data_IF_553486538068
#
_entry.id   IF_553486538068
#
_cell.length_a   1.000
_cell.length_b   1.000
_cell.length_c   1.000
_cell.angle_alpha   90.00
_cell.angle_beta   90.00
_cell.angle_gamma   90.00
#
_symmetry.space_group_name_H-M   'P 1'
#
loop_
_entity.id
_entity.type
_entity.pdbx_description
1 polymer ?
#
# COMPACT_ATOMS: atom_id res chain seq x y z
N UNK A 1 8.80 -19.58 -32.64
CA UNK A 1 7.47 -18.96 -32.34
C UNK A 1 7.31 -18.05 -31.26
N UNK A 2 7.27 -17.17 -30.99
CA UNK A 2 7.25 -15.63 -30.21
C UNK A 2 6.12 -16.09 -29.46
N UNK A 3 5.88 -16.49 -28.56
CA UNK A 3 4.68 -16.38 -27.90
C UNK A 3 4.24 -15.03 -26.97
N UNK A 4 3.40 -14.29 -27.34
CA UNK A 4 3.18 -12.77 -27.27
C UNK A 4 2.15 -12.77 -25.91
N UNK A 5 2.74 -12.94 -24.50
CA UNK A 5 1.57 -12.79 -23.69
C UNK A 5 1.94 -11.33 -23.01
N UNK A 6 0.73 -10.86 -23.47
CA UNK A 6 0.14 -9.88 -23.14
C UNK A 6 -0.19 -9.38 -21.99
N UNK A 7 0.59 -8.82 -20.85
CA UNK A 7 -0.12 -9.10 -19.93
C UNK A 7 -0.97 -8.18 -19.31
N UNK A 8 -2.64 -8.44 -19.64
CA UNK A 8 -3.70 -7.69 -19.87
C UNK A 8 -3.71 -6.90 -18.18
N UNK A 9 -4.21 -5.75 -17.94
CA UNK A 9 -4.27 -5.01 -16.68
C UNK A 9 -5.94 -5.42 -15.98
N UNK A 10 -5.64 -5.72 -14.91
CA UNK A 10 -6.77 -6.50 -14.30
C UNK A 10 -8.12 -5.87 -14.35
N UNK A 11 -7.98 -4.48 -14.51
CA UNK A 11 -9.29 -3.43 -14.89
C UNK A 11 -8.82 -2.48 -15.68
N UNK A 12 -10.10 -2.63 -17.22
CA UNK A 12 -10.19 -2.15 -18.00
C UNK A 12 -10.96 -0.78 -17.99
N UNK A 13 -11.60 -0.46 -16.88
CA UNK A 13 -12.69 0.47 -16.33
C UNK A 13 -12.19 2.14 -16.77
N UNK A 14 -10.84 2.40 -16.64
CA UNK A 14 -10.74 4.40 -17.20
C UNK A 14 -9.48 3.82 -17.92
N UNK A 15 -9.75 3.76 -19.16
CA UNK A 15 -8.47 4.24 -20.53
C UNK A 15 -8.51 5.67 -20.88
N UNK A 16 -9.24 6.38 -20.32
CA UNK A 16 -9.33 8.04 -20.76
C UNK A 16 -9.07 9.22 -19.58
N UNK A 17 -8.64 8.38 -18.05
CA UNK A 17 -8.62 8.95 -16.97
C UNK A 17 -6.95 8.90 -16.34
N UNK A 18 -6.30 9.68 -16.23
CA UNK A 18 -5.13 9.47 -15.32
C UNK A 18 -5.44 8.92 -13.71
N UNK A 19 -5.08 8.38 -13.31
CA UNK A 19 -5.36 7.63 -12.12
C UNK A 19 -4.71 5.98 -12.01
N UNK A 20 -4.71 5.78 -10.57
CA UNK A 20 -4.87 4.03 -10.45
C UNK A 20 -6.14 3.73 -10.35
N UNK A 21 -6.53 2.73 -11.19
CA UNK A 21 -7.99 2.46 -10.88
C UNK A 21 -8.13 1.22 -10.13
N UNK A 22 -7.09 0.93 -8.81
CA UNK A 22 -7.61 0.67 -7.87
C UNK A 22 -7.90 1.67 -6.71
N UNK A 23 -8.10 3.10 -6.76
CA UNK A 23 -8.71 3.96 -5.67
C UNK A 23 -9.73 4.58 -6.61
N UNK A 24 -10.36 4.37 -7.80
CA UNK A 24 -11.38 4.87 -8.67
C UNK A 24 -12.58 4.43 -8.88
N UNK A 25 -12.97 2.87 -8.55
CA UNK A 25 -13.57 1.51 -8.35
C UNK A 25 -14.55 1.70 -7.23
N UNK A 26 -15.73 2.17 -7.44
CA UNK A 26 -16.49 1.46 -6.03
C UNK A 26 -16.67 -0.14 -6.35
N UNK A 27 -15.85 -0.39 -4.93
CA UNK A 27 -16.33 -1.70 -4.81
C UNK A 27 -18.01 -1.96 -4.95
N UNK A 28 -18.16 -3.29 -5.46
CA UNK A 28 -19.29 -4.31 -5.16
C UNK A 28 -19.33 -4.85 -4.81
N UNK A 29 -18.22 -4.94 -4.22
CA UNK A 29 -18.23 -6.37 -2.93
C UNK A 29 -18.21 -5.62 -1.42
N UNK A 30 -19.63 -6.09 -1.30
CA UNK A 30 -19.75 -6.14 0.25
C UNK A 30 -18.83 -7.01 1.39
N UNK A 31 -18.22 -6.01 2.20
CA UNK A 31 -17.52 -6.69 3.50
C UNK A 31 -17.86 -7.69 4.11
N UNK A 32 -17.27 -8.36 4.35
CA UNK A 32 -18.02 -9.73 5.62
C UNK A 32 -19.25 -9.56 6.98
N UNK A 33 -19.73 -9.61 6.80
CA UNK A 33 -21.14 -8.79 7.80
C UNK A 33 -21.67 -10.35 8.68
N UNK A 34 -20.82 -10.97 8.81
CA UNK A 34 -20.64 -12.30 9.90
C UNK A 34 -21.86 -12.92 9.81
N UNK A 35 -22.84 -12.47 8.79
CA UNK A 35 -23.93 -13.74 9.06
C UNK A 35 -23.58 -15.22 8.82
N UNK A 36 -22.65 -15.72 8.20
CA UNK A 36 -21.82 -17.07 7.95
C UNK A 36 -21.46 -17.41 8.77
N UNK A 37 -21.59 -17.02 10.37
CA UNK A 37 -21.39 -17.61 11.85
C UNK A 37 -19.57 -18.11 11.31
N UNK A 38 -19.33 -17.75 10.26
CA UNK A 38 -17.88 -18.40 11.03
C UNK A 38 -16.91 -17.84 11.68
N UNK A 39 -15.94 -17.83 12.21
CA UNK A 39 -15.29 -17.38 13.55
C UNK A 39 -14.22 -16.61 12.82
N UNK A 40 -13.33 -15.30 13.69
CA UNK A 40 -12.81 -14.40 13.27
C UNK A 40 -11.55 -15.41 13.21
N UNK A 41 -10.44 -15.10 11.88
CA UNK A 41 -8.80 -15.84 12.03
C UNK A 41 -8.14 -14.58 12.86
N UNK A 42 -7.54 -13.82 12.88
CA UNK A 42 -6.68 -13.18 13.05
C UNK A 42 -7.90 -11.72 14.30
N UNK A 43 -8.56 -11.28 14.03
CA UNK A 43 -9.32 -9.91 15.45
C UNK A 43 -10.31 -11.16 16.70
N UNK A 44 -10.50 -10.53 17.46
CA UNK A 44 -11.36 -11.24 18.35
C UNK A 44 -12.68 -10.57 18.37
N UNK A 45 -13.65 -10.62 18.75
CA UNK A 45 -15.28 -9.99 18.94
C UNK A 45 -15.17 -8.93 19.13
N UNK A 46 -14.48 -8.73 20.34
CA UNK A 46 -13.76 -6.98 20.60
C UNK A 46 -13.39 -6.03 20.03
N UNK A 47 -12.00 -6.57 18.85
CA UNK A 47 -11.74 -6.35 18.18
C UNK A 47 -12.83 -6.00 16.77
N UNK A 48 -13.40 -6.48 16.25
CA UNK A 48 -14.51 -7.12 15.00
C UNK A 48 -15.68 -5.54 15.82
N UNK A 49 -15.86 -5.65 17.32
CA UNK A 49 -17.12 -4.56 17.20
C UNK A 49 -16.56 -3.19 17.21
N UNK A 50 -15.05 -3.12 17.80
CA UNK A 50 -13.90 -1.77 17.67
C UNK A 50 -13.84 -1.27 16.22
N UNK A 51 -13.68 -2.30 15.46
CA UNK A 51 -13.24 -2.24 13.97
C UNK A 51 -15.31 -1.45 14.14
N UNK A 52 -16.37 -1.87 13.63
CA UNK A 52 -17.32 -1.54 13.15
C UNK A 52 -17.97 0.19 14.07
N UNK A 53 -17.55 -0.03 14.88
CA UNK A 53 -17.64 1.22 15.91
C UNK A 53 -16.65 2.12 15.67
N UNK A 54 -15.10 2.29 15.28
CA UNK A 54 -14.34 3.28 15.07
C UNK A 54 -14.04 3.62 13.75
N UNK A 55 -14.21 2.58 12.78
CA UNK A 55 -13.61 2.20 11.73
C UNK A 55 -11.77 1.29 12.02
N UNK A 56 -11.93 1.44 12.32
CA UNK A 56 -9.85 0.90 12.54
C UNK A 56 -9.72 0.40 13.67
N UNK A 57 -8.67 -0.75 13.44
CA UNK A 57 -7.91 -1.76 14.75
C UNK A 57 -6.36 -1.31 14.81
N UNK A 58 -6.16 -1.54 15.85
CA UNK A 58 -4.31 -2.09 16.15
C UNK A 58 -4.00 -3.76 16.02
N UNK A 59 -3.59 -3.88 15.11
CA UNK A 59 -2.68 -5.28 15.34
C UNK A 59 -1.72 -5.59 15.85
N UNK A 60 -1.02 -5.70 16.79
CA UNK A 60 -0.09 -5.39 17.80
C UNK A 60 0.75 -6.53 16.61
N UNK A 61 1.85 -6.44 16.71
CA UNK A 61 3.15 -7.42 16.37
C UNK A 61 2.83 -8.14 14.92
N UNK A 62 1.55 -7.49 13.92
CA UNK A 62 1.28 -7.81 12.82
C UNK A 62 2.96 -8.44 11.64
N UNK A 63 4.24 -8.02 12.06
CA UNK A 63 5.16 -8.75 11.74
C UNK A 63 6.07 -8.48 12.48
N UNK A 64 7.20 -9.35 12.18
CA UNK A 64 8.20 -9.10 12.89
C UNK A 64 9.17 -8.27 12.98
N UNK A 65 9.99 -7.53 14.43
CA UNK A 65 10.96 -6.73 15.03
C UNK A 65 11.61 -6.56 13.73
N UNK A 66 12.19 -7.65 13.65
CA UNK A 66 12.85 -8.18 12.57
C UNK A 66 12.97 -7.57 11.03
N UNK A 67 12.03 -8.00 10.33
CA UNK A 67 11.50 -7.68 9.39
C UNK A 67 11.24 -6.27 9.55
N UNK A 68 10.35 -5.73 10.41
CA UNK A 68 10.08 -4.42 10.39
C UNK A 68 11.92 -3.65 9.88
N UNK A 69 12.65 -3.44 11.27
CA UNK A 69 14.04 -3.11 10.87
C UNK A 69 14.99 -3.22 9.45
N UNK A 70 14.35 -4.68 8.58
CA UNK A 70 15.47 -4.59 7.61
C UNK A 70 14.47 -3.76 6.50
N UNK A 71 13.04 -3.85 6.48
CA UNK A 71 12.46 -2.81 5.87
C UNK A 71 12.73 -1.29 5.93
N UNK A 72 12.81 -0.86 6.97
CA UNK A 72 13.18 0.88 7.01
C UNK A 72 14.91 0.98 6.84
N UNK A 73 15.66 0.03 7.17
CA UNK A 73 16.84 0.16 6.83
C UNK A 73 16.79 0.07 5.21
N UNK A 74 15.56 -0.89 4.60
CA UNK A 74 16.16 -0.73 3.00
C UNK A 74 15.88 0.65 2.80
N UNK A 75 14.61 1.05 3.22
CA UNK A 75 13.85 2.19 2.67
C UNK A 75 14.80 3.64 2.88
N UNK A 76 15.84 3.45 4.08
CA UNK A 76 16.44 4.54 4.47
C UNK A 76 17.45 4.78 3.26
N UNK A 77 18.21 3.22 3.21
CA UNK A 77 19.20 3.37 1.76
C UNK A 77 18.52 3.38 0.42
N UNK A 78 17.87 3.07 0.23
CA UNK A 78 16.92 3.32 -1.16
C UNK A 78 16.46 5.09 -1.64
N UNK A 79 16.69 5.51 -0.95
CA UNK A 79 16.05 7.03 -0.50
C UNK A 79 17.16 7.78 -0.04
N UNK A 80 18.36 7.62 -0.08
CA UNK A 80 19.73 7.53 0.22
C UNK A 80 19.56 8.80 1.56
N UNK A 81 18.62 8.48 2.55
CA UNK A 81 18.24 9.32 4.00
C UNK A 81 18.95 8.43 4.78
N UNK A 82 18.99 9.54 5.84
CA UNK A 82 19.98 8.95 7.41
C UNK A 82 18.53 9.14 8.45
N UNK A 83 17.98 8.51 9.09
CA UNK A 83 17.58 8.26 9.91
C UNK A 83 17.64 9.00 11.11
N UNK A 84 19.03 9.18 11.13
CA UNK A 84 20.03 10.40 12.65
C UNK A 84 19.96 11.29 12.40
N UNK A 85 19.72 12.10 10.71
CA UNK A 85 20.49 13.22 10.21
C UNK A 85 18.88 13.50 9.81
N UNK A 86 17.90 14.49 10.46
CA UNK A 86 16.55 14.99 9.81
C UNK A 86 16.65 16.43 8.40
N UNK A 87 18.31 16.30 8.41
CA UNK A 87 18.05 17.51 7.22
C UNK A 87 18.01 16.71 5.97
N UNK A 88 18.45 15.57 5.57
CA UNK A 88 18.32 14.50 4.50
C UNK A 88 16.57 13.96 4.25
N UNK A 89 15.88 14.23 5.29
CA UNK A 89 14.91 13.78 5.31
C UNK A 89 13.29 14.19 4.34
N UNK A 90 13.80 15.33 4.29
CA UNK A 90 12.65 16.46 3.60
C UNK A 90 13.37 17.32 2.48
N UNK A 91 14.20 16.34 1.56
CA UNK A 91 14.60 17.03 -0.24
C UNK A 91 14.22 17.22 -1.37
N UNK A 92 14.57 17.99 -2.00
CA UNK A 92 14.06 17.94 -3.38
C UNK A 92 14.35 16.45 -4.15
N UNK A 93 12.87 15.93 -4.97
CA UNK A 93 13.42 15.05 -5.70
C UNK A 93 14.40 15.06 -6.56
N UNK A 94 15.05 13.88 -6.55
CA UNK A 94 16.39 13.58 -7.37
C UNK A 94 16.10 13.45 -8.40
N UNK A 95 14.94 12.75 -8.89
CA UNK A 95 14.77 13.10 -10.76
C UNK A 95 13.00 14.00 -11.10
N UNK A 96 13.49 14.48 -11.90
CA UNK A 96 11.95 15.12 -12.35
C UNK A 96 10.72 13.98 -13.04
N UNK A 97 9.94 13.80 -11.90
CA UNK A 97 8.83 12.45 -12.34
C UNK A 97 8.09 13.04 -13.55
N UNK A 98 8.36 12.33 -14.41
CA UNK A 98 7.69 12.65 -15.96
C UNK A 98 5.91 12.75 -15.67
N UNK A 99 5.05 12.11 -14.56
CA UNK A 99 4.00 12.53 -14.61
C UNK A 99 3.73 13.42 -12.92
N UNK A 100 3.40 14.52 -13.74
CA UNK A 100 3.82 15.37 -12.88
C UNK A 100 2.51 15.41 -11.79
N UNK A 101 1.76 14.82 -11.59
CA UNK A 101 0.59 14.35 -11.21
C UNK A 101 0.67 13.26 -9.92
N UNK A 102 1.85 12.97 -9.73
CA UNK A 102 2.48 11.94 -9.20
C UNK A 102 3.59 12.94 -8.50
N UNK A 103 3.96 14.16 -8.16
CA UNK A 103 5.08 15.04 -7.97
C UNK A 103 3.99 14.97 -5.88
N UNK A 104 4.87 14.95 -5.11
CA UNK A 104 4.74 15.38 -3.74
C UNK A 104 2.98 14.39 -3.44
N UNK A 105 2.98 13.42 -3.96
CA UNK A 105 2.20 12.05 -3.25
C UNK A 105 2.80 11.40 -2.09
N UNK A 106 3.69 11.49 -2.16
CA UNK A 106 4.85 10.90 -0.70
C UNK A 106 5.07 9.58 -0.95
N UNK A 107 4.75 8.72 -2.68
CA UNK A 107 4.96 7.66 -2.70
C UNK A 107 5.94 7.24 -3.70
N UNK A 108 6.84 6.52 -3.53
CA UNK A 108 8.31 6.10 -3.90
C UNK A 108 8.24 4.37 -4.38
N UNK A 109 8.57 4.40 -5.98
CA UNK A 109 8.53 3.37 -6.13
C UNK A 109 9.82 2.30 -6.47
N UNK A 110 9.44 0.84 -5.21
CA UNK A 110 10.58 -0.02 -5.37
C UNK A 110 10.33 -1.28 -6.53
N UNK A 111 10.96 -1.20 -6.96
CA UNK A 111 10.87 -2.86 -7.80
C UNK A 111 11.99 -3.86 -7.19
N UNK A 112 11.30 -4.89 -7.08
CA UNK A 112 12.11 -6.34 -6.91
C UNK A 112 12.32 -6.92 -7.91
N UNK A 113 13.54 -7.18 -8.21
CA UNK A 113 13.98 -8.16 -9.45
C UNK A 113 14.09 -9.44 -9.31
#
# INVERSE_FOLDING_TARGET
MHSKYKMEMANKAHEDIPGNPSTATSSKTKLNDRSNGNPLRVLSEEDWKFWKHNGYIIIKNAISKKQTKETADFIWQFDEKDSDNSETWYVPPRAEMQMKELTGTGMVEVYNH
#
